data_IF_786464675432
#
_entry.id   IF_786464675432
#
_cell.length_a   1.000
_cell.length_b   1.000
_cell.length_c   1.000
_cell.angle_alpha   90.00
_cell.angle_beta   90.00
_cell.angle_gamma   90.00
#
_symmetry.space_group_name_H-M   'P 1'
#
loop_
_entity.id
_entity.type
_entity.pdbx_description
1 polymer ?
#
# COMPACT_ATOMS: atom_id res chain seq x y z
N UNK A 1 7.56 -5.69 -2.78
CA UNK A 1 6.78 -4.64 -4.26
C UNK A 1 4.99 -5.51 -4.09
N UNK A 2 4.28 -4.84 -4.05
CA UNK A 2 3.16 -5.77 -3.98
C UNK A 2 2.36 -4.71 -5.28
N UNK A 3 1.17 -5.70 -5.50
CA UNK A 3 -0.20 -5.37 -6.70
C UNK A 3 -0.76 -6.31 -7.25
N UNK A 4 -1.77 -5.36 -7.13
CA UNK A 4 -3.44 -5.73 -7.78
C UNK A 4 -4.01 -5.65 -8.92
N UNK A 5 -4.51 -6.40 -9.72
CA UNK A 5 -5.75 -5.70 -11.04
C UNK A 5 -6.95 -5.85 -10.26
N UNK A 6 -7.75 -4.78 -10.93
CA UNK A 6 -9.10 -4.53 -10.39
C UNK A 6 -9.76 -4.32 -12.02
N UNK A 7 -11.01 -5.43 -11.86
CA UNK A 7 -12.21 -5.09 -13.25
C UNK A 7 -13.36 -4.34 -12.94
N UNK A 8 -12.79 -2.96 -12.56
CA UNK A 8 -14.37 -1.95 -12.32
C UNK A 8 -14.76 -1.22 -13.68
N UNK A 9 -15.04 -0.04 -13.72
CA UNK A 9 -15.47 0.25 -14.96
C UNK A 9 -14.29 0.33 -16.18
N UNK A 10 -13.19 0.64 -15.85
CA UNK A 10 -11.82 0.31 -16.36
C UNK A 10 -10.97 -0.89 -15.66
N UNK A 11 -10.13 -2.16 -16.43
CA UNK A 11 -9.45 -2.57 -15.81
C UNK A 11 -8.12 -1.62 -15.37
N UNK A 12 -7.96 -2.03 -13.76
CA UNK A 12 -6.77 -1.25 -13.22
C UNK A 12 -5.80 -2.10 -12.73
N UNK A 13 -4.10 -1.18 -12.91
CA UNK A 13 -3.18 -1.88 -12.10
C UNK A 13 -3.00 -1.03 -10.65
N UNK A 14 -3.17 -1.85 -9.51
CA UNK A 14 -2.26 -0.64 -8.68
C UNK A 14 -1.40 -1.05 -7.97
N UNK A 15 -0.19 -0.71 -7.76
CA UNK A 15 0.80 -1.21 -7.20
C UNK A 15 1.75 -0.48 -6.42
N UNK A 16 2.35 -0.74 -5.46
CA UNK A 16 2.92 -0.34 -4.11
C UNK A 16 4.71 -0.47 -4.23
N UNK A 17 5.08 0.30 -4.03
CA UNK A 17 6.51 0.44 -4.32
C UNK A 17 7.16 0.08 -3.21
N UNK A 18 8.45 -0.10 -2.95
CA UNK A 18 9.22 -0.85 -1.55
C UNK A 18 9.31 0.82 -0.83
N UNK A 19 9.43 1.86 -1.52
CA UNK A 19 9.85 3.10 -1.20
C UNK A 19 8.73 4.42 -1.99
N UNK A 20 8.94 5.44 -1.07
CA UNK A 20 8.20 6.26 -1.89
C UNK A 20 8.86 7.11 -2.87
N UNK A 21 10.27 6.61 -2.59
CA UNK A 21 11.49 7.31 -4.03
C UNK A 21 11.11 6.78 -4.91
N UNK A 22 10.96 5.34 -4.93
CA UNK A 22 10.80 4.50 -5.93
C UNK A 22 9.51 5.01 -6.63
N UNK A 23 8.32 5.05 -6.14
CA UNK A 23 7.52 5.35 -6.67
C UNK A 23 7.91 7.26 -6.94
N UNK A 24 8.44 7.89 -6.64
CA UNK A 24 8.44 9.50 -7.08
C UNK A 24 9.28 9.24 -8.44
N UNK A 25 10.15 8.28 -8.70
CA UNK A 25 10.88 7.84 -9.60
C UNK A 25 10.44 7.96 -10.83
N UNK A 26 9.52 6.35 -10.27
CA UNK A 26 8.57 5.24 -11.26
C UNK A 26 7.46 6.66 -11.83
N UNK A 27 6.85 7.76 -11.38
CA UNK A 27 5.58 8.80 -11.50
C UNK A 27 6.13 9.63 -12.41
N UNK A 28 7.62 10.53 -12.00
CA UNK A 28 8.41 11.00 -12.98
C UNK A 28 8.79 10.31 -14.50
N UNK A 29 9.21 9.46 -14.13
CA UNK A 29 9.44 8.52 -15.67
C UNK A 29 8.20 8.22 -16.66
N UNK A 30 6.94 7.95 -15.79
CA UNK A 30 5.69 7.65 -16.70
C UNK A 30 5.11 9.29 -17.44
N UNK A 31 5.16 9.98 -16.65
CA UNK A 31 4.82 11.62 -16.85
C UNK A 31 6.38 12.23 -18.21
N UNK A 32 7.44 12.11 -17.83
CA UNK A 32 8.32 12.74 -18.29
C UNK A 32 8.05 11.99 -19.98
N UNK A 33 7.96 11.01 -20.51
CA UNK A 33 8.23 10.41 -22.07
C UNK A 33 6.49 10.58 -22.15
N UNK A 34 5.77 10.82 -22.21
CA UNK A 34 4.49 10.88 -22.87
C UNK A 34 4.32 10.00 -23.66
N UNK A 35 4.35 8.89 -23.47
CA UNK A 35 4.75 7.33 -23.94
C UNK A 35 3.09 7.14 -24.27
N UNK A 36 2.41 6.74 -25.12
CA UNK A 36 1.28 6.36 -25.25
C UNK A 36 1.36 4.75 -24.88
N UNK A 37 2.85 4.19 -24.90
CA UNK A 37 3.21 2.45 -24.84
C UNK A 37 3.80 2.13 -23.63
N UNK A 38 3.28 2.94 -22.58
CA UNK A 38 4.57 3.09 -21.25
C UNK A 38 4.08 0.76 -20.82
N UNK A 39 4.82 0.36 -20.22
CA UNK A 39 4.82 -0.84 -19.82
C UNK A 39 4.95 -1.15 -18.92
N UNK A 40 4.08 -1.04 -17.90
CA UNK A 40 4.41 -1.60 -16.46
C UNK A 40 3.64 -3.12 -15.80
N UNK A 41 4.94 -3.82 -15.32
CA UNK A 41 4.43 -5.48 -14.70
C UNK A 41 4.38 -5.96 -16.06
N UNK A 42 4.45 -5.93 -17.29
CA UNK A 42 4.25 -7.04 -18.54
C UNK A 42 2.53 -6.03 -19.25
N UNK A 43 2.32 -5.57 -18.83
CA UNK A 43 0.82 -4.54 -19.15
C UNK A 43 1.25 -3.04 -19.71
N UNK A 44 0.29 -2.56 -20.46
CA UNK A 44 0.30 -1.42 -21.33
C UNK A 44 -0.43 -0.32 -20.50
N UNK A 45 0.01 0.51 -20.14
CA UNK A 45 -0.50 1.10 -18.71
C UNK A 45 -0.65 2.72 -19.03
N UNK A 46 -1.61 3.10 -18.30
CA UNK A 46 -1.74 4.66 -18.41
C UNK A 46 -2.19 5.23 -16.94
N UNK A 47 -1.14 5.75 -16.64
CA UNK A 47 -0.93 6.05 -15.10
C UNK A 47 -2.43 7.38 -14.53
N UNK A 48 -3.05 7.14 -13.85
CA UNK A 48 -4.09 7.51 -13.40
C UNK A 48 -3.83 8.97 -12.33
N UNK A 49 -3.21 8.47 -10.82
CA UNK A 49 -2.80 8.95 -10.13
C UNK A 49 -1.97 8.36 -9.43
N UNK A 50 -0.75 9.15 -8.39
CA UNK A 50 -1.06 8.44 -6.94
C UNK A 50 -2.03 8.14 -6.20
N UNK A 51 -1.90 6.72 -4.93
CA UNK A 51 -2.47 6.50 -4.21
C UNK A 51 -2.62 8.17 -2.85
N UNK A 52 -2.07 8.44 -2.55
CA UNK A 52 -2.23 9.82 -1.41
C UNK A 52 -3.26 10.73 -2.20
N UNK A 53 -2.96 11.07 -3.43
CA UNK A 53 -4.42 12.03 -4.50
C UNK A 53 -5.26 11.31 -4.62
N UNK A 54 -5.83 9.83 -4.15
CA UNK A 54 -6.85 9.40 -4.63
C UNK A 54 -7.79 9.76 -4.15
N UNK A 55 -8.69 10.19 -3.96
CA UNK A 55 -10.18 10.59 -3.82
C UNK A 55 -11.31 10.46 -4.91
N UNK A 56 -12.79 10.44 -3.89
CA UNK A 56 -14.20 10.55 -4.93
C UNK A 56 -13.91 11.37 -6.36
N UNK A 57 -13.37 12.29 -6.25
CA UNK A 57 -13.55 12.77 -7.79
C UNK A 57 -12.95 11.70 -8.51
N UNK A 58 -11.62 11.39 -8.92
CA UNK A 58 -11.03 10.42 -9.20
C UNK A 58 -11.63 8.97 -9.35
N UNK A 59 -12.30 8.36 -8.45
CA UNK A 59 -12.72 6.96 -8.00
C UNK A 59 -13.71 7.38 -8.92
N UNK A 60 -15.28 7.92 -8.84
CA UNK A 60 -16.10 8.44 -9.74
C UNK A 60 -15.88 7.87 -11.17
N UNK A 61 -14.91 8.24 -11.55
CA UNK A 61 -14.46 7.75 -13.23
C UNK A 61 -14.07 6.03 -13.18
N UNK A 62 -13.53 5.22 -12.09
CA UNK A 62 -13.60 3.93 -12.10
C UNK A 62 -14.13 3.15 -11.73
N UNK A 63 -15.27 3.96 -10.99
CA UNK A 63 -16.26 2.59 -10.52
C UNK A 63 -17.45 2.91 -11.00
N UNK A 64 -18.66 1.46 -10.95
CA UNK A 64 -19.22 2.18 -11.57
C UNK A 64 -20.34 2.51 -11.02
N UNK A 65 -20.86 3.51 -11.56
CA UNK A 65 -22.47 4.08 -11.02
C UNK A 65 -23.46 2.97 -11.25
N UNK A 66 -24.62 2.57 -10.11
CA UNK A 66 -25.91 2.43 -10.85
C UNK A 66 -26.45 3.44 -11.37
N UNK A 67 -27.37 3.70 -11.95
CA UNK A 67 -27.98 4.97 -12.61
C UNK A 67 -29.41 5.69 -11.56
N UNK A 68 -28.94 5.27 -10.54
CA UNK A 68 -29.64 6.04 -9.22
C UNK A 68 -29.22 6.57 -8.62
N UNK A 69 -28.12 6.34 -8.01
CA UNK A 69 -27.08 6.28 -6.83
C UNK A 69 -26.30 7.94 -6.68
N UNK A 70 -27.46 8.56 -5.91
CA UNK A 70 -26.82 10.44 -6.52
C UNK A 70 -26.04 10.47 -4.85
N UNK A 71 -25.58 9.06 -3.83
CA UNK A 71 -24.75 9.10 -2.93
C UNK A 71 -23.92 8.07 -3.28
N UNK A 72 -23.24 7.73 -4.31
CA UNK A 72 -22.21 6.64 -4.17
C UNK A 72 -21.11 7.19 -3.79
N UNK A 73 -20.32 6.84 -2.71
CA UNK A 73 -19.34 7.08 -2.38
C UNK A 73 -18.42 5.94 -2.95
N UNK A 74 -17.93 6.64 -4.22
CA UNK A 74 -17.07 5.91 -5.21
C UNK A 74 -15.15 5.92 -4.83
N UNK A 75 -15.07 6.31 -3.76
CA UNK A 75 -13.55 6.09 -3.29
C UNK A 75 -13.98 4.61 -1.87
N UNK A 76 -14.74 4.65 -1.15
CA UNK A 76 -15.33 3.50 -0.50
C UNK A 76 -15.58 2.49 -1.17
N UNK A 77 -16.21 2.01 -2.29
CA UNK A 77 -16.82 1.24 -3.81
C UNK A 77 -15.33 0.98 -3.86
N UNK A 78 -14.52 1.58 -4.39
CA UNK A 78 -12.90 1.21 -4.72
C UNK A 78 -12.41 0.51 -3.41
N UNK A 79 -12.36 1.18 -2.25
CA UNK A 79 -11.51 0.25 -1.33
C UNK A 79 -12.29 -0.59 -0.94
N UNK A 80 -13.65 -0.91 -0.75
CA UNK A 80 -14.46 -2.36 -1.04
C UNK A 80 -14.16 -3.29 -2.44
N UNK A 81 -13.68 -3.37 -3.15
CA UNK A 81 -13.14 -3.99 -4.56
C UNK A 81 -11.59 -4.28 -4.08
N UNK A 82 -11.14 -3.79 -3.21
CA UNK A 82 -9.33 -4.28 -2.60
C UNK A 82 -10.10 -4.99 -1.37
N UNK A 83 -10.89 -5.03 -0.88
CA UNK A 83 -10.59 -5.64 0.67
C UNK A 83 -11.63 -7.19 -0.05
N UNK A 84 -12.52 -7.17 -1.20
CA UNK A 84 -12.97 -8.56 -1.37
C UNK A 84 -12.35 -8.73 -2.46
N UNK A 85 -10.79 -8.57 -2.60
CA UNK A 85 -9.95 -9.26 -3.17
C UNK A 85 -8.92 -9.87 -1.33
N UNK A 86 -9.28 -9.54 -0.62
CA UNK A 86 -8.16 -9.94 0.89
C UNK A 86 -7.26 -8.79 1.22
N UNK A 87 -7.21 -7.89 0.40
CA UNK A 87 -6.19 -6.52 1.08
C UNK A 87 -7.01 -5.79 1.12
N UNK A 88 -6.45 -4.51 1.84
CA UNK A 88 -6.49 -3.45 3.04
C UNK A 88 -6.23 -1.92 1.98
N UNK A 89 -6.71 -0.80 2.64
CA UNK A 89 -6.39 0.66 2.06
C UNK A 89 -6.00 1.57 2.73
N UNK A 90 -4.96 1.99 3.03
CA UNK A 90 -4.40 3.02 3.93
C UNK A 90 -3.30 2.85 4.98
N UNK A 91 -3.51 3.34 6.19
CA UNK A 91 -2.61 2.58 7.10
C UNK A 91 -2.78 1.38 7.85
N UNK A 92 -1.91 0.66 7.84
CA UNK A 92 -1.78 -0.57 8.92
C UNK A 92 -2.47 -0.66 10.26
N UNK A 93 -3.29 -0.98 10.59
CA UNK A 93 -3.85 -0.73 11.73
C UNK A 93 -2.85 -1.66 12.88
N UNK A 94 -1.99 -2.31 12.76
CA UNK A 94 -1.45 -3.06 13.29
C UNK A 94 -0.20 -1.96 13.91
N UNK A 95 -0.27 -1.58 15.11
CA UNK A 95 1.27 -0.56 15.06
C UNK A 95 2.76 -1.55 15.00
N UNK A 96 3.89 -0.82 14.71
CA UNK A 96 4.99 -1.87 14.31
C UNK A 96 5.34 -1.60 15.35
N UNK A 97 6.24 -3.36 15.84
CA UNK A 97 6.83 -3.44 17.12
C UNK A 97 7.87 -2.63 17.15
N UNK A 98 7.99 -2.13 18.41
CA UNK A 98 9.28 -1.77 18.22
C UNK A 98 10.52 -2.25 20.03
N UNK A 99 11.54 -2.97 19.92
CA UNK A 99 12.48 -3.78 20.37
C UNK A 99 11.82 -3.36 21.73
N UNK A 100 12.16 -2.07 22.43
CA UNK A 100 12.09 -1.30 23.79
C UNK A 100 10.86 -1.81 24.28
N UNK A 101 9.70 -1.87 23.49
CA UNK A 101 8.09 -2.40 23.92
C UNK A 101 8.42 -3.63 25.09
N UNK A 102 9.17 -4.27 24.27
CA UNK A 102 9.40 -5.84 24.77
C UNK A 102 10.66 -5.88 25.53
N UNK A 103 10.81 -4.87 26.55
CA UNK A 103 12.00 -5.23 27.04
C UNK A 103 13.79 -5.39 26.52
N UNK A 104 13.93 -4.61 25.43
CA UNK A 104 15.04 -4.75 25.06
C UNK A 104 15.84 -3.50 25.23
N UNK A 105 17.06 -3.90 25.86
CA UNK A 105 18.31 -2.99 26.76
C UNK A 105 19.31 -2.93 25.34
N UNK A 106 19.70 -1.31 25.66
CA UNK A 106 20.99 -1.08 24.52
C UNK A 106 21.75 -0.94 25.76
N UNK A 107 22.85 -1.09 25.50
CA UNK A 107 24.11 -0.98 26.48
C UNK A 107 24.61 0.58 26.33
N UNK A 108 24.76 0.86 27.27
CA UNK A 108 25.14 2.58 27.68
C UNK A 108 27.07 2.51 27.82
N UNK A 109 27.83 1.82 27.93
CA UNK A 109 29.07 1.47 28.27
C UNK A 109 29.61 0.10 26.86
N UNK A 110 30.81 0.22 27.62
CA UNK A 110 31.26 -0.95 27.02
C UNK A 110 31.33 -2.17 27.90
N UNK A 111 31.34 -2.05 29.10
CA UNK A 111 31.54 -2.63 29.76
C UNK A 111 29.95 -3.73 30.00
N UNK A 112 28.70 -2.99 29.35
CA UNK A 112 27.63 -3.60 29.76
C UNK A 112 27.16 -4.16 28.27
N UNK A 113 26.09 -5.40 28.69
CA UNK A 113 26.32 -6.07 27.10
C UNK A 113 24.62 -5.49 27.06
N UNK A 114 24.22 -5.31 25.57
CA UNK A 114 22.80 -5.21 25.53
C UNK A 114 22.06 -6.63 25.17
N UNK A 115 20.71 -6.87 25.48
CA UNK A 115 20.05 -7.57 25.24
C UNK A 115 18.63 -7.75 25.87
N UNK A 116 17.73 -8.92 25.90
CA UNK A 116 16.20 -8.82 26.33
C UNK A 116 16.47 -9.00 27.90
N UNK A 117 15.88 -8.32 28.59
CA UNK A 117 15.85 -8.17 30.23
C UNK A 117 14.63 -8.85 30.87
N UNK A 118 13.54 -9.22 29.65
CA UNK A 118 12.37 -10.04 30.20
C UNK A 118 12.39 -11.33 29.43
N UNK A 119 12.27 -12.21 30.53
CA UNK A 119 12.54 -14.02 30.09
C UNK A 119 11.72 -14.28 28.84
N UNK A 120 10.65 -13.58 28.73
CA UNK A 120 9.26 -13.88 27.00
C UNK A 120 10.05 -12.50 26.50
N UNK A 121 10.22 -11.75 26.53
CA UNK A 121 10.88 -10.23 25.41
C UNK A 121 11.02 -10.49 24.35
N UNK A 122 12.25 -11.58 23.93
CA UNK A 122 12.32 -11.91 22.05
C UNK A 122 11.36 -12.42 21.41
N UNK A 123 10.61 -13.54 22.25
CA UNK A 123 9.39 -14.24 21.84
C UNK A 123 8.23 -13.24 21.51
N UNK A 124 8.22 -12.88 22.31
CA UNK A 124 6.58 -11.78 22.26
C UNK A 124 7.03 -10.71 21.32
N UNK A 125 8.17 -10.42 20.89
CA UNK A 125 8.54 -9.22 19.88
C UNK A 125 8.59 -10.26 18.78
N UNK A 126 9.02 -11.11 18.38
CA UNK A 126 8.99 -12.04 17.03
C UNK A 126 7.67 -12.18 16.78
N UNK A 127 6.68 -12.40 17.57
CA UNK A 127 5.23 -12.97 17.57
C UNK A 127 4.75 -11.58 16.88
N UNK A 128 4.52 -10.28 17.71
CA UNK A 128 3.91 -9.10 16.99
C UNK A 128 4.60 -8.76 15.95
N UNK A 129 5.84 -8.98 15.80
CA UNK A 129 6.57 -8.40 14.50
C UNK A 129 6.14 -9.36 13.32
N UNK A 130 5.38 -10.38 13.37
CA UNK A 130 5.03 -11.28 12.11
C UNK A 130 3.95 -11.07 11.89
N UNK A 131 3.02 -10.86 13.13
CA UNK A 131 1.54 -10.05 13.11
C UNK A 131 1.26 -9.07 12.51
N UNK A 132 2.24 -7.92 12.76
CA UNK A 132 2.77 -6.93 11.83
C UNK A 132 2.84 -6.95 10.42
N UNK A 133 4.04 -7.67 9.96
CA UNK A 133 4.35 -7.70 9.04
C UNK A 133 2.91 -8.74 7.78
N UNK A 134 2.65 -9.61 8.89
CA UNK A 134 1.47 -10.21 7.73
C UNK A 134 0.29 -8.97 7.39
N UNK A 135 -0.25 -8.45 8.24
CA UNK A 135 -0.74 -7.33 8.19
C UNK A 135 -0.66 -6.35 7.02
N UNK A 136 0.94 -5.90 6.75
CA UNK A 136 1.56 -5.14 5.85
C UNK A 136 1.25 -5.72 4.78
N UNK A 137 1.98 -7.15 4.85
CA UNK A 137 1.78 -7.59 3.22
C UNK A 137 0.31 -7.76 2.85
N UNK A 138 -0.50 -7.06 3.38
CA UNK A 138 -2.10 -7.58 2.83
C UNK A 138 -2.55 -5.79 2.99
N UNK A 139 -1.94 -5.04 3.29
CA UNK A 139 -2.37 -3.60 3.46
C UNK A 139 -2.01 -2.46 2.25
N UNK A 140 -2.42 -1.79 1.78
CA UNK A 140 -2.08 -1.35 0.19
C UNK A 140 -1.65 0.23 1.07
N UNK A 141 -0.46 1.36 1.21
CA UNK A 141 0.09 2.04 1.69
C UNK A 141 -0.36 3.33 0.61
N UNK A 142 -1.37 4.23 0.73
CA UNK A 142 -1.37 5.38 -0.71
C UNK A 142 -0.01 6.08 -0.70
N UNK A 143 0.83 6.12 0.32
CA UNK A 143 1.76 6.85 -0.24
C UNK A 143 2.81 6.30 -1.13
N UNK A 144 3.17 5.30 -1.09
CA UNK A 144 3.66 4.23 -2.06
C UNK A 144 2.99 3.54 -3.01
N UNK A 145 1.86 4.24 -3.40
CA UNK A 145 0.75 3.15 -4.45
C UNK A 145 0.34 4.35 -5.25
N UNK A 146 0.46 3.78 -6.77
CA UNK A 146 0.34 4.19 -8.25
C UNK A 146 -0.67 3.56 -8.52
N UNK A 147 -1.65 4.12 -9.41
CA UNK A 147 -3.04 3.04 -9.87
C UNK A 147 -2.99 3.62 -11.50
N UNK A 148 -2.92 3.05 -11.96
CA UNK A 148 -3.07 2.87 -13.51
C UNK A 148 -4.19 2.17 -14.09
N UNK A 149 -4.55 2.66 -15.41
CA UNK A 149 -5.42 2.10 -15.96
C UNK A 149 -4.83 0.76 -17.30
N UNK A 150 -5.18 -0.01 -17.22
CA UNK A 150 -4.62 -1.20 -18.10
C UNK A 150 -5.02 -1.30 -19.44
N UNK A 151 -3.94 -0.73 -20.08
CA UNK A 151 -5.06 -0.44 -21.93
C UNK A 151 -4.52 -2.22 -22.47
N UNK A 152 -5.83 -2.59 -23.55
CA UNK A 152 -5.36 -3.13 -24.41
C UNK A 152 -4.75 -2.85 -25.65
#
# INVERSE_FOLDING_TARGET
MKKIELNLQKRLLIVEYETEAELKIEWALMNAFRNPNITNHGHKVKPICKGIEFNDEIAKDLVKSPDNFQFLDAENTFIGEIENQGYYWGENLIEQPFVEKYGWYTANSQEEESGWMYEEGEDKYYEALKEWQEAESKTFNPEKTLIFEILL
#
